data_IF_379325528545
#
_entry.id   IF_379325528545
#
_cell.length_a   1.000
_cell.length_b   1.000
_cell.length_c   1.000
_cell.angle_alpha   90.00
_cell.angle_beta   90.00
_cell.angle_gamma   90.00
#
_symmetry.space_group_name_H-M   'P 1'
#
loop_
_entity.id
_entity.type
_entity.pdbx_description
1 polymer ?
#
# COMPACT_ATOMS: atom_id res chain seq x y z
N UNK A 1 15.71 -23.41 21.13
CA UNK A 1 16.32 -22.32 21.05
C UNK A 1 15.48 -21.15 20.55
N UNK A 2 15.06 -19.90 21.34
CA UNK A 2 14.95 -18.82 21.11
C UNK A 2 15.83 -17.87 20.07
N UNK A 3 15.59 -17.66 19.42
CA UNK A 3 16.13 -17.11 17.88
C UNK A 3 16.04 -15.54 18.47
N UNK A 4 17.24 -14.89 18.69
CA UNK A 4 17.02 -13.09 18.73
C UNK A 4 15.94 -12.71 18.06
N UNK A 5 14.89 -12.26 17.88
CA UNK A 5 14.41 -11.61 17.03
C UNK A 5 14.80 -10.40 16.25
N UNK A 6 15.52 -9.77 16.62
CA UNK A 6 16.44 -8.31 16.25
C UNK A 6 17.35 -9.32 15.24
N UNK A 7 17.33 -10.25 15.32
CA UNK A 7 18.67 -10.88 14.14
C UNK A 7 17.82 -11.45 12.94
N UNK A 8 16.74 -11.87 13.34
CA UNK A 8 15.97 -11.92 11.86
C UNK A 8 15.61 -10.63 11.34
N UNK A 9 15.21 -9.89 11.46
CA UNK A 9 14.49 -8.07 11.45
C UNK A 9 15.71 -7.99 10.14
N UNK A 10 16.74 -7.47 10.90
CA UNK A 10 17.83 -7.02 9.70
C UNK A 10 18.09 -8.08 8.14
N UNK A 11 17.78 -9.53 8.62
CA UNK A 11 18.03 -10.60 7.43
C UNK A 11 16.57 -10.23 6.44
N UNK A 12 15.78 -9.89 7.07
CA UNK A 12 14.40 -9.67 6.05
C UNK A 12 14.60 -8.48 5.53
N UNK A 13 15.45 -7.34 6.16
CA UNK A 13 14.96 -6.45 5.44
C UNK A 13 16.62 -6.22 4.02
N UNK A 14 17.11 -7.00 4.66
CA UNK A 14 18.57 -7.13 3.56
C UNK A 14 18.45 -7.85 2.51
N UNK A 15 17.94 -9.02 2.42
CA UNK A 15 16.63 -10.08 1.75
C UNK A 15 16.12 -9.05 1.08
N UNK A 16 15.40 -8.20 1.65
CA UNK A 16 14.06 -7.61 0.42
C UNK A 16 15.00 -6.49 0.17
N UNK A 17 15.90 -6.36 0.78
CA UNK A 17 17.14 -4.99 -0.54
C UNK A 17 17.31 -5.64 -1.74
N UNK A 18 18.03 -7.05 -1.39
CA UNK A 18 18.64 -7.86 -2.47
C UNK A 18 17.67 -8.10 -3.81
N UNK A 19 16.32 -8.16 -3.09
CA UNK A 19 15.36 -8.77 -3.95
C UNK A 19 15.11 -8.01 -4.74
N UNK A 20 14.59 -6.26 -4.29
CA UNK A 20 14.20 -5.18 -4.85
C UNK A 20 15.23 -4.86 -6.19
N UNK A 21 16.52 -5.18 -5.45
CA UNK A 21 17.23 -4.19 -6.57
C UNK A 21 17.50 -5.73 -8.04
N UNK A 22 17.36 -6.44 -7.79
CA UNK A 22 17.26 -7.92 -8.71
C UNK A 22 16.22 -7.96 -9.31
N UNK A 23 15.13 -7.65 -8.27
CA UNK A 23 13.56 -7.37 -9.61
C UNK A 23 13.10 -5.82 -9.07
N UNK A 24 13.92 -5.31 -10.02
CA UNK A 24 13.29 -3.66 -10.10
C UNK A 24 11.80 -3.56 -10.69
N UNK A 25 11.39 -4.19 -11.78
CA UNK A 25 9.94 -4.60 -11.88
C UNK A 25 9.39 -4.39 -11.25
N UNK A 26 9.07 -4.75 -9.89
CA UNK A 26 8.09 -4.76 -9.06
C UNK A 26 7.82 -3.30 -8.88
N UNK A 27 8.57 -2.58 -9.32
CA UNK A 27 8.02 -0.61 -9.01
C UNK A 27 7.26 -0.06 -10.52
N UNK A 28 7.40 -0.92 -11.26
CA UNK A 28 6.79 -0.57 -12.59
C UNK A 28 5.24 0.00 -12.46
N UNK A 29 4.84 -0.95 -11.74
CA UNK A 29 3.27 -0.70 -11.91
C UNK A 29 2.69 0.61 -10.81
N UNK A 30 3.36 1.25 -9.48
CA UNK A 30 3.51 2.00 -9.08
C UNK A 30 3.73 3.36 -9.81
N UNK A 31 4.42 3.05 -10.61
CA UNK A 31 5.03 4.61 -11.19
C UNK A 31 3.40 4.03 -12.84
N UNK A 32 3.23 3.49 -13.52
CA UNK A 32 2.51 3.53 -14.89
C UNK A 32 0.81 3.94 -13.83
N UNK A 33 0.43 3.07 -12.74
CA UNK A 33 -1.01 3.83 -12.14
C UNK A 33 -0.77 5.19 -11.53
N UNK A 34 0.15 5.65 -10.61
CA UNK A 34 0.51 6.69 -10.54
C UNK A 34 0.16 7.91 -11.26
N UNK A 35 1.40 7.61 -12.62
CA UNK A 35 1.05 8.39 -13.65
C UNK A 35 -0.39 8.36 -14.08
N UNK A 36 -1.11 7.62 -14.10
CA UNK A 36 -3.04 7.63 -15.04
C UNK A 36 -3.42 8.09 -13.75
N UNK A 37 -3.52 8.32 -12.61
CA UNK A 37 -4.45 8.30 -11.50
C UNK A 37 -4.08 10.16 -11.57
N UNK A 38 -2.94 10.34 -11.49
CA UNK A 38 -2.43 11.46 -11.89
C UNK A 38 -2.82 12.25 -12.86
N UNK A 39 -3.03 12.02 -13.84
CA UNK A 39 -3.51 12.59 -14.78
C UNK A 39 -5.22 12.41 -15.04
N UNK A 40 -5.53 12.16 -14.41
CA UNK A 40 -7.15 11.71 -14.46
C UNK A 40 -7.05 13.00 -12.88
N UNK A 41 -6.71 12.73 -11.95
CA UNK A 41 -6.54 14.10 -11.19
C UNK A 41 -6.23 15.52 -11.70
N UNK A 42 -5.47 15.53 -12.31
CA UNK A 42 -5.40 16.83 -13.44
C UNK A 42 -6.50 17.50 -13.80
N UNK A 43 -6.60 16.21 -14.76
CA UNK A 43 -8.38 16.64 -15.76
C UNK A 43 -9.60 17.07 -14.85
N UNK A 44 -9.79 16.77 -13.46
CA UNK A 44 -10.92 16.55 -12.44
C UNK A 44 -10.60 17.62 -11.78
N UNK A 45 -9.69 17.68 -11.55
CA UNK A 45 -9.03 19.16 -10.59
C UNK A 45 -9.18 20.61 -11.09
N UNK A 46 -10.03 21.38 -10.80
CA UNK A 46 -9.78 22.76 -11.55
C UNK A 46 -8.56 23.52 -11.21
N UNK A 47 -7.08 23.49 -11.74
CA UNK A 47 -6.17 24.16 -11.92
C UNK A 47 -6.60 26.10 -11.21
N UNK A 48 -6.20 25.98 -10.43
CA UNK A 48 -6.41 27.75 -9.96
C UNK A 48 -5.36 28.58 -10.89
N UNK A 49 -5.69 28.66 -11.69
CA UNK A 49 -5.65 30.00 -12.52
C UNK A 49 -5.38 31.17 -11.60
N UNK A 50 -4.59 31.47 -10.22
CA UNK A 50 -4.30 32.55 -9.69
C UNK A 50 -4.20 34.07 -10.96
N UNK A 51 -4.85 34.09 -10.92
CA UNK A 51 -5.06 35.28 -12.02
C UNK A 51 -4.32 37.03 -10.75
N UNK A 52 -3.25 36.65 -11.85
CA UNK A 52 -2.18 37.64 -11.00
C UNK A 52 -2.33 39.20 -11.43
N UNK A 53 -3.51 39.52 -11.44
CA UNK A 53 -4.24 40.99 -11.71
C UNK A 53 -4.11 41.56 -10.74
N UNK A 54 -4.24 41.29 -8.97
CA UNK A 54 -4.79 41.44 -8.07
C UNK A 54 -6.45 41.99 -7.80
N UNK A 55 -7.11 42.45 -9.09
CA UNK A 55 -8.29 42.02 -8.66
C UNK A 55 -9.53 41.28 -8.88
N UNK A 56 -9.78 41.17 -7.30
CA UNK A 56 -10.72 40.61 -7.00
C UNK A 56 -12.05 41.64 -6.64
N UNK A 57 -13.03 41.54 -6.87
CA UNK A 57 -14.04 40.42 -6.36
C UNK A 57 -15.04 39.98 -7.45
N UNK A 58 -15.83 38.77 -6.98
CA UNK A 58 -16.92 38.15 -7.99
C UNK A 58 -17.84 36.99 -6.99
N UNK A 59 -18.71 37.59 -6.29
CA UNK A 59 -19.48 36.49 -5.26
C UNK A 59 -20.00 35.36 -5.78
N UNK A 60 -20.51 34.82 -6.98
CA UNK A 60 -21.20 34.34 -8.00
C UNK A 60 -20.31 33.18 -8.88
N UNK A 61 -18.97 33.53 -8.56
CA UNK A 61 -18.07 32.49 -9.50
C UNK A 61 -17.64 31.31 -8.16
N UNK A 62 -17.82 32.17 -7.01
CA UNK A 62 -17.20 31.58 -5.55
C UNK A 62 -17.83 30.11 -5.44
N UNK A 63 -19.54 30.54 -5.75
CA UNK A 63 -20.14 29.20 -5.10
C UNK A 63 -19.82 27.58 -6.19
N UNK A 64 -19.64 27.89 -7.36
CA UNK A 64 -20.00 27.34 -8.57
C UNK A 64 -18.37 26.90 -8.25
N UNK A 65 -17.11 27.35 -8.46
CA UNK A 65 -15.91 26.83 -8.52
C UNK A 65 -15.50 26.37 -7.01
N UNK A 66 -16.54 26.57 -6.41
CA UNK A 66 -16.23 26.29 -4.57
C UNK A 66 -16.73 24.87 -4.98
N UNK A 67 -17.86 24.31 -5.65
CA UNK A 67 -18.69 22.99 -5.58
C UNK A 67 -17.65 22.18 -6.99
N UNK A 68 -17.62 22.69 -8.06
CA UNK A 68 -16.33 22.20 -8.47
C UNK A 68 -15.34 21.48 -7.93
N UNK A 69 -14.81 22.29 -7.54
CA UNK A 69 -13.51 22.07 -6.84
C UNK A 69 -13.58 20.75 -5.48
N UNK A 70 -14.69 20.69 -4.71
CA UNK A 70 -15.37 20.05 -3.93
C UNK A 70 -15.40 18.24 -4.55
N UNK A 71 -15.26 18.73 -5.56
CA UNK A 71 -16.31 17.66 -6.40
C UNK A 71 -15.38 17.23 -7.36
N UNK A 72 -14.54 17.81 -7.71
CA UNK A 72 -13.07 17.27 -8.43
C UNK A 72 -12.19 16.91 -7.46
N UNK A 73 -11.84 17.40 -5.91
CA UNK A 73 -11.26 16.57 -5.41
C UNK A 73 -12.03 15.12 -4.98
N UNK A 74 -12.79 15.54 -4.72
CA UNK A 74 -13.89 14.01 -4.30
C UNK A 74 -13.14 12.75 -5.47
N UNK A 75 -13.44 13.28 -6.15
CA UNK A 75 -13.15 12.22 -7.37
C UNK A 75 -11.81 11.84 -7.29
N UNK A 76 -10.83 12.89 -8.00
CA UNK A 76 -9.45 12.76 -7.53
C UNK A 76 -9.00 11.79 -6.29
N UNK A 77 -9.54 12.01 -5.17
CA UNK A 77 -9.00 11.20 -3.93
C UNK A 77 -9.40 9.45 -4.47
N UNK A 78 -11.12 9.78 -4.95
CA UNK A 78 -11.35 8.14 -4.66
C UNK A 78 -10.68 7.49 -5.99
N UNK A 79 -10.24 8.18 -7.03
CA UNK A 79 -9.11 7.33 -7.80
C UNK A 79 -7.77 6.99 -7.43
N UNK A 80 -7.51 8.47 -6.75
CA UNK A 80 -6.14 7.69 -5.80
C UNK A 80 -5.96 6.85 -5.05
N UNK A 81 -7.26 6.30 -4.35
CA UNK A 81 -7.86 5.41 -3.26
C UNK A 81 -7.46 3.92 -3.95
N UNK A 82 -8.36 3.76 -5.23
CA UNK A 82 -8.79 2.99 -5.81
C UNK A 82 -7.10 2.61 -6.86
N UNK A 83 -6.20 3.36 -7.09
CA UNK A 83 -5.06 3.07 -7.85
C UNK A 83 -4.10 2.68 -6.78
N UNK A 84 -3.91 3.32 -5.49
CA UNK A 84 -3.14 2.81 -4.37
C UNK A 84 -3.45 1.53 -4.13
N UNK A 85 -5.03 1.12 -3.78
CA UNK A 85 -5.17 -0.57 -3.46
C UNK A 85 -4.82 -1.51 -4.52
N UNK A 86 -4.79 -0.86 -5.80
CA UNK A 86 -4.29 -1.87 -7.21
C UNK A 86 -3.18 -1.80 -7.02
N UNK A 87 -2.18 -0.69 -6.92
CA UNK A 87 -0.55 -0.77 -6.75
C UNK A 87 -0.31 -1.48 -5.43
N UNK A 88 -0.99 -1.44 -4.01
CA UNK A 88 -0.28 -2.40 -3.43
C UNK A 88 -1.03 -4.00 -3.34
N UNK A 89 -1.80 -4.03 -3.91
CA UNK A 89 -2.00 -5.64 -4.20
C UNK A 89 -1.52 -6.24 -5.15
N UNK A 90 -0.85 -5.29 -6.50
CA UNK A 90 -0.04 -6.23 -7.61
C UNK A 90 1.72 -6.20 -6.95
N UNK A 91 1.96 -5.10 -6.10
CA UNK A 91 3.36 -4.72 -5.91
C UNK A 91 3.48 -6.40 -4.54
N UNK A 92 2.74 -6.30 -3.83
CA UNK A 92 2.48 -7.10 -2.76
C UNK A 92 2.32 -9.08 -3.80
N UNK A 93 1.55 -9.42 -4.76
CA UNK A 93 1.89 -10.43 -5.52
C UNK A 93 3.53 -10.73 -6.20
N UNK A 94 3.63 -9.99 -7.01
CA UNK A 94 5.18 -9.65 -7.11
C UNK A 94 6.08 -10.08 -6.32
N UNK A 95 6.24 -8.96 -4.82
CA UNK A 95 6.93 -9.45 -3.77
C UNK A 95 6.58 -10.74 -2.83
N UNK A 96 5.56 -11.49 -3.24
CA UNK A 96 5.23 -12.63 -2.93
C UNK A 96 6.02 -13.47 -4.05
N UNK A 97 6.22 -13.79 -5.10
CA UNK A 97 6.36 -14.27 -6.06
C UNK A 97 8.20 -14.47 -6.02
N UNK A 98 8.54 -12.58 -6.07
CA UNK A 98 10.34 -12.80 -5.61
C UNK A 98 10.68 -13.69 -4.49
N UNK A 99 9.94 -13.43 -3.31
CA UNK A 99 10.16 -14.56 -2.07
C UNK A 99 10.42 -15.79 -2.26
N UNK A 100 9.29 -16.21 -2.99
CA UNK A 100 9.39 -17.66 -3.06
C UNK A 100 10.14 -18.16 -4.53
N UNK A 101 10.89 -17.51 -5.57
CA UNK A 101 10.84 -18.00 -6.74
C UNK A 101 12.38 -17.37 -6.96
N UNK A 102 12.65 -16.37 -6.52
CA UNK A 102 14.09 -15.18 -6.29
C UNK A 102 13.52 -14.01 -7.41
N UNK A 103 12.21 -14.84 -8.23
CA UNK A 103 12.13 -13.67 -9.39
C UNK A 103 10.40 -12.99 -9.50
N UNK A 104 10.56 -12.14 -9.75
CA UNK A 104 8.81 -11.18 -10.01
C UNK A 104 8.88 -11.09 -11.36
N UNK A 105 7.70 -11.42 -11.96
CA UNK A 105 7.07 -10.69 -13.20
C UNK A 105 5.75 -10.29 -13.01
N UNK A 106 5.23 -9.40 -13.71
CA UNK A 106 3.91 -8.51 -13.97
C UNK A 106 2.55 -9.12 -14.09
N UNK A 107 2.83 -10.63 -14.44
CA UNK A 107 1.90 -11.65 -14.25
C UNK A 107 0.98 -12.22 -13.25
N UNK A 108 2.26 -11.92 -12.47
CA UNK A 108 2.19 -12.49 -10.39
C UNK A 108 1.55 -11.44 -9.88
N UNK A 109 1.81 -9.75 -10.23
CA UNK A 109 1.02 -9.29 -9.64
C UNK A 109 -0.53 -8.94 -10.25
N UNK A 110 -0.41 -9.18 -11.49
CA UNK A 110 -2.07 -9.62 -12.38
C UNK A 110 -2.92 -10.44 -11.90
N UNK A 111 -2.31 -11.68 -11.95
CA UNK A 111 -2.61 -12.92 -11.18
C UNK A 111 -3.18 -12.63 -9.69
N UNK A 112 -2.22 -11.93 -8.46
CA UNK A 112 -3.01 -11.01 -7.60
C UNK A 112 -4.23 -10.61 -7.65
N UNK A 113 -3.92 -9.93 -8.35
CA UNK A 113 -5.13 -8.95 -8.54
C UNK A 113 -6.56 -9.40 -8.64
N UNK A 114 -6.57 -10.48 -9.54
CA UNK A 114 -7.62 -11.22 -10.28
C UNK A 114 -8.76 -12.22 -9.15
N UNK A 115 -7.57 -11.96 -8.32
CA UNK A 115 -8.11 -13.22 -6.99
C UNK A 115 -9.59 -12.80 -6.28
N UNK A 116 -10.48 -13.50 -6.02
CA UNK A 116 -11.49 -12.77 -5.47
C UNK A 116 -11.54 -12.73 -4.22
N UNK A 117 -10.91 -13.00 -3.65
CA UNK A 117 -10.16 -13.26 -2.21
C UNK A 117 -9.78 -11.75 -1.81
N UNK A 118 -8.75 -11.47 -2.53
CA UNK A 118 -7.96 -9.98 -2.59
C UNK A 118 -9.49 -9.14 -2.65
N UNK A 119 -9.47 -8.76 -4.44
CA UNK A 119 -10.82 -8.28 -3.83
C UNK A 119 -11.90 -7.90 -2.65
N UNK A 120 -12.30 -8.88 -2.25
CA UNK A 120 -13.26 -8.90 -1.04
C UNK A 120 -12.19 -8.44 0.20
N UNK A 121 -11.02 -8.56 0.55
CA UNK A 121 -10.19 -7.67 1.40
C UNK A 121 -9.61 -6.27 1.08
N UNK A 122 -9.35 -5.68 -0.41
CA UNK A 122 -9.66 -4.48 -0.50
C UNK A 122 -10.23 -3.47 -0.11
N UNK A 123 -12.10 -4.56 -0.71
CA UNK A 123 -13.40 -3.38 -0.14
C UNK A 123 -13.18 -3.21 1.47
N UNK A 124 -12.95 -4.35 1.82
CA UNK A 124 -12.91 -4.34 3.64
C UNK A 124 -11.68 -3.17 4.10
N UNK A 125 -10.69 -2.83 3.40
CA UNK A 125 -9.89 -1.78 3.78
C UNK A 125 -10.51 -0.69 3.60
N UNK A 126 -10.98 -0.47 2.08
CA UNK A 126 -11.52 0.85 1.73
C UNK A 126 -12.50 1.20 2.91
N UNK A 127 -13.48 0.24 3.13
CA UNK A 127 -14.76 0.51 4.59
C UNK A 127 -13.68 0.97 5.38
N UNK A 128 -12.83 0.18 5.95
CA UNK A 128 -12.20 0.44 7.13
C UNK A 128 -11.73 2.37 6.78
N UNK A 129 -10.75 2.61 5.69
CA UNK A 129 -9.95 3.69 5.39
C UNK A 129 -11.38 4.80 5.50
N UNK A 130 -12.48 4.66 4.98
CA UNK A 130 -13.41 5.54 5.26
C UNK A 130 -13.61 5.66 6.38
N UNK A 131 -13.95 4.62 7.41
CA UNK A 131 -14.64 5.09 9.19
C UNK A 131 -13.22 5.92 9.93
N UNK A 132 -12.26 5.46 9.18
CA UNK A 132 -11.44 5.81 10.04
C UNK A 132 -11.02 7.34 9.57
N UNK A 133 -11.15 7.83 8.37
CA UNK A 133 -11.45 9.18 7.36
C UNK A 133 -12.45 10.08 8.12
N UNK A 134 -14.14 9.34 8.39
CA UNK A 134 -14.84 10.01 9.05
C UNK A 134 -14.15 10.66 10.50
N UNK A 135 -13.72 9.64 11.12
CA UNK A 135 -13.76 9.33 12.71
C UNK A 135 -12.15 10.79 12.96
N UNK A 136 -11.47 10.77 11.65
CA UNK A 136 -10.40 11.79 11.74
C UNK A 136 -10.79 13.44 11.68
N UNK A 137 -12.33 13.77 11.18
CA UNK A 137 -13.16 15.04 10.60
C UNK A 137 -13.67 14.81 12.08
N UNK A 138 -14.42 13.98 12.96
CA UNK A 138 -15.05 14.50 14.10
C UNK A 138 -13.97 14.84 15.22
N UNK A 139 -13.20 14.12 15.45
CA UNK A 139 -12.03 13.95 16.25
C UNK A 139 -10.61 15.31 16.15
N UNK A 140 -10.98 16.07 15.17
CA UNK A 140 -9.76 17.11 14.85
C UNK A 140 -8.29 16.86 14.82
N UNK A 141 -8.43 15.60 14.30
CA UNK A 141 -7.19 14.81 14.25
C UNK A 141 -6.62 14.29 15.80
N UNK A 142 -7.30 13.80 17.01
CA UNK A 142 -6.79 13.29 17.35
C UNK A 142 -7.25 11.30 17.17
N UNK A 143 -8.33 11.44 15.99
CA UNK A 143 -7.87 9.88 15.53
C UNK A 143 -6.81 9.74 14.54
N UNK A 144 -5.90 10.75 14.38
CA UNK A 144 -4.53 10.12 14.44
C UNK A 144 -3.88 9.38 14.94
N UNK A 145 -3.64 9.21 16.43
CA UNK A 145 -3.25 8.36 16.92
C UNK A 145 -4.21 6.74 16.72
N UNK A 146 -5.47 7.25 16.99
CA UNK A 146 -6.50 5.92 16.54
C UNK A 146 -6.02 5.38 15.32
N UNK A 147 -5.80 6.07 13.97
CA UNK A 147 -4.94 5.54 13.04
C UNK A 147 -3.94 4.88 12.91
N UNK A 148 -2.63 5.38 13.83
CA UNK A 148 -1.98 4.46 13.97
C UNK A 148 -2.07 3.25 14.58
N UNK A 149 -3.16 3.07 15.50
CA UNK A 149 -3.27 1.82 16.23
C UNK A 149 -4.29 0.94 15.70
N UNK A 150 -5.13 1.13 14.63
CA UNK A 150 -5.66 0.68 13.48
C UNK A 150 -4.39 0.15 12.67
N UNK A 151 -3.12 1.37 11.71
CA UNK A 151 -2.82 0.51 10.82
C UNK A 151 -1.61 -0.28 11.26
N UNK A 152 -1.33 -0.59 12.75
CA UNK A 152 -0.54 -1.09 13.54
C UNK A 152 -0.78 -2.65 13.04
N UNK A 153 -2.02 -2.74 13.43
CA UNK A 153 -2.79 -3.78 13.51
C UNK A 153 -3.42 -4.79 12.23
N UNK A 154 -3.04 -3.26 11.31
CA UNK A 154 -4.27 -3.98 9.71
C UNK A 154 -3.04 -4.14 8.60
N UNK A 155 -1.33 -3.68 9.59
CA UNK A 155 -0.18 -3.49 8.04
C UNK A 155 -0.02 -4.94 7.12
N UNK A 156 -0.85 -6.03 7.74
CA UNK A 156 -0.13 -7.14 7.47
C UNK A 156 -1.55 -7.75 6.20
N UNK A 157 -2.66 -7.26 6.39
CA UNK A 157 -3.62 -7.24 5.50
C UNK A 157 -3.83 -8.00 4.23
N UNK A 158 -3.12 -6.92 3.45
CA UNK A 158 -2.42 -7.15 1.87
C UNK A 158 -1.83 -8.70 1.68
N UNK A 159 -1.11 -8.80 2.66
CA UNK A 159 -0.10 -9.90 2.62
C UNK A 159 -1.10 -11.08 2.71
N UNK A 160 -1.80 -11.01 4.07
CA UNK A 160 -2.27 -12.09 4.76
C UNK A 160 -3.60 -12.58 3.31
N UNK A 161 -3.91 -11.22 2.54
CA UNK A 161 -4.98 -11.53 1.50
C UNK A 161 -4.47 -12.55 0.38
N UNK A 162 -2.93 -12.31 -0.56
CA UNK A 162 -2.33 -12.39 -1.23
C UNK A 162 -1.85 -13.50 -1.25
N UNK A 163 -1.01 -13.73 -0.03
CA UNK A 163 -0.17 -14.76 0.37
C UNK A 163 -0.75 -15.87 0.98
N UNK A 164 -1.59 -15.81 2.06
CA UNK A 164 -2.27 -16.42 2.94
C UNK A 164 -3.80 -16.96 2.56
N UNK A 165 -4.29 -16.08 1.35
CA UNK A 165 -4.86 -16.60 0.35
C UNK A 165 -6.82 -16.34 1.75
N UNK A 166 -6.67 -15.04 2.42
CA UNK A 166 -8.21 -15.39 3.15
C UNK A 166 -8.66 -13.75 2.39
N UNK A 167 -9.60 -13.86 2.66
CA UNK A 167 -10.84 -13.13 2.21
C UNK A 167 -11.32 -12.12 3.45
N UNK A 168 -11.74 -10.48 2.93
CA UNK A 168 -12.28 -9.92 3.36
C UNK A 168 -11.90 -9.60 4.80
N UNK A 169 -13.08 -9.90 5.98
CA UNK A 169 -12.47 -10.33 7.64
C UNK A 169 -11.74 -10.94 8.09
N UNK A 170 -11.67 -11.88 6.91
CA UNK A 170 -10.83 -13.01 7.39
C UNK A 170 -9.15 -12.85 7.52
N UNK A 171 -8.81 -12.08 6.10
CA UNK A 171 -7.23 -11.39 6.05
C UNK A 171 -7.53 -10.19 6.86
N UNK A 172 -8.09 -9.38 7.31
CA UNK A 172 -8.15 -8.57 8.70
C UNK A 172 -7.85 -9.21 9.84
N UNK A 173 -8.76 -10.49 10.38
CA UNK A 173 -8.53 -10.68 11.32
C UNK A 173 -7.32 -11.75 11.35
N UNK A 174 -6.66 -12.11 10.49
CA UNK A 174 -5.31 -13.03 10.59
C UNK A 174 -3.84 -11.74 10.71
N UNK A 175 -4.31 -10.39 9.96
CA UNK A 175 -3.71 -9.53 10.48
C UNK A 175 -3.74 -9.07 11.55
N UNK A 176 -4.49 -8.73 12.18
CA UNK A 176 -4.61 -8.42 14.11
C UNK A 176 -3.97 -9.59 14.61
N UNK A 177 -3.89 -11.28 14.40
CA UNK A 177 -3.71 -12.02 15.19
C UNK A 177 -2.33 -12.51 15.26
N UNK A 178 -1.52 -12.02 13.53
CA UNK A 178 -0.54 -12.03 13.78
C UNK A 178 0.54 -10.72 14.24
N UNK A 179 -0.19 -9.75 14.25
CA UNK A 179 0.38 -8.17 14.74
C UNK A 179 0.39 -8.14 16.21
N UNK A 180 -0.81 -8.89 16.46
CA UNK A 180 -1.05 -9.32 18.23
C UNK A 180 0.12 -10.38 18.72
N UNK A 181 0.12 -11.52 18.14
CA UNK A 181 0.73 -12.30 18.62
C UNK A 181 2.93 -11.70 18.46
N UNK A 182 2.96 -11.05 17.76
CA UNK A 182 4.48 -10.60 17.61
C UNK A 182 4.18 -9.41 17.49
N UNK A 183 3.90 -8.62 18.49
CA UNK A 183 3.60 -7.22 18.57
C UNK A 183 5.20 -6.55 18.44
N UNK A 184 6.13 -6.82 19.54
CA UNK A 184 7.09 -6.25 19.10
C UNK A 184 8.36 -6.29 17.90
N UNK A 185 8.28 -7.49 17.27
CA UNK A 185 8.58 -7.43 16.07
C UNK A 185 7.76 -6.67 14.82
N UNK A 186 6.59 -6.45 14.77
CA UNK A 186 5.56 -5.91 14.33
C UNK A 186 5.72 -4.23 14.33
N UNK A 187 5.92 -3.83 15.78
CA UNK A 187 6.49 -2.35 15.90
C UNK A 187 7.72 -2.02 15.74
N UNK A 188 8.87 -3.00 15.34
CA UNK A 188 9.99 -2.54 14.78
C UNK A 188 9.75 -2.58 13.21
N UNK A 189 9.00 -3.35 12.93
CA UNK A 189 9.27 -2.92 11.55
C UNK A 189 8.04 -1.98 10.83
N UNK A 190 7.18 -1.23 11.46
CA UNK A 190 6.18 0.06 11.95
C UNK A 190 7.60 1.39 12.04
N UNK A 191 8.02 1.02 13.04
CA UNK A 191 8.85 2.15 13.44
C UNK A 191 10.16 2.35 11.98
N UNK A 192 10.40 0.72 11.35
CA UNK A 192 11.30 1.47 10.27
C UNK A 192 10.87 1.71 8.96
N UNK A 193 9.49 1.28 8.71
CA UNK A 193 9.18 1.58 7.65
C UNK A 193 8.74 3.11 8.05
N UNK A 194 8.63 3.61 9.01
CA UNK A 194 8.00 4.69 9.03
C UNK A 194 9.47 6.00 8.98
N UNK A 195 10.62 5.37 9.38
CA UNK A 195 11.50 6.19 9.13
C UNK A 195 11.60 6.37 7.46
N UNK A 196 11.63 4.99 6.80
CA UNK A 196 11.78 5.14 5.15
C UNK A 196 11.43 6.11 5.22
N UNK A 197 10.08 5.73 5.41
CA UNK A 197 9.02 6.91 4.19
C UNK A 197 9.52 8.48 4.93
N UNK A 198 9.47 8.35 6.00
CA UNK A 198 10.11 9.54 6.32
C UNK A 198 11.16 10.43 5.70
N UNK A 199 12.19 9.64 5.31
CA UNK A 199 12.94 10.10 4.56
C UNK A 199 13.07 10.41 3.03
N UNK A 200 12.33 9.38 2.84
CA UNK A 200 11.57 9.51 1.46
C UNK A 200 11.11 10.92 1.35
N UNK A 201 9.97 11.27 1.80
CA UNK A 201 9.29 12.34 1.89
C UNK A 201 9.56 13.41 2.26
N UNK A 202 11.44 13.41 2.56
CA UNK A 202 12.42 14.67 2.72
C UNK A 202 12.59 14.57 1.55
N UNK A 203 13.19 13.53 0.61
CA UNK A 203 14.10 13.76 -0.65
C UNK A 203 13.71 13.87 -1.18
N UNK A 204 11.77 13.31 -1.70
CA UNK A 204 10.94 13.88 -2.44
C UNK A 204 10.34 15.83 -2.25
N UNK A 205 10.42 15.91 -1.28
CA UNK A 205 10.13 17.67 -0.76
C UNK A 205 11.20 18.25 -1.59
N UNK A 206 12.33 17.86 -1.40
CA UNK A 206 13.60 18.53 -2.07
C UNK A 206 13.59 18.71 -3.54
N UNK A 207 12.73 17.41 -4.15
CA UNK A 207 12.92 17.86 -5.73
C UNK A 207 11.82 18.30 -5.87
N UNK A 208 10.27 19.08 -5.27
CA UNK A 208 9.47 19.73 -5.78
C UNK A 208 10.27 20.99 -6.37
N UNK A 209 11.23 21.47 -6.08
CA UNK A 209 11.85 22.86 -6.36
C UNK A 209 12.17 22.50 -8.09
N UNK A 210 12.56 21.40 -8.66
CA UNK A 210 12.43 21.60 -9.96
C UNK A 210 11.01 21.30 -11.16
N UNK A 211 10.70 21.99 -11.72
CA UNK A 211 9.11 21.92 -12.30
C UNK A 211 9.28 20.85 -13.34
N UNK A 212 8.30 20.14 -13.51
CA UNK A 212 8.04 18.85 -14.31
C UNK A 212 8.70 17.39 -14.25
N UNK A 213 10.25 17.30 -13.90
CA UNK A 213 10.81 16.85 -13.80
C UNK A 213 10.61 16.63 -12.26
N UNK A 214 10.72 17.26 -11.20
CA UNK A 214 9.98 16.87 -9.77
C UNK A 214 9.48 15.78 -9.13
N UNK A 215 7.80 16.38 -9.71
CA UNK A 215 7.07 15.08 -9.64
C UNK A 215 7.49 13.45 -10.10
N UNK A 216 7.79 13.34 -11.43
CA UNK A 216 8.05 12.73 -12.00
C UNK A 216 9.61 11.38 -10.92
N UNK A 217 10.39 12.23 -10.09
CA UNK A 217 11.30 11.51 -9.37
C UNK A 217 10.40 11.49 -8.23
N UNK A 218 10.10 12.15 -7.72
CA UNK A 218 8.46 11.61 -6.52
C UNK A 218 8.10 10.84 -6.52
N UNK A 219 7.62 10.86 -7.54
CA UNK A 219 6.95 9.35 -8.33
C UNK A 219 7.51 8.03 -8.44
N UNK A 220 8.65 8.00 -8.55
CA UNK A 220 9.66 7.29 -8.98
C UNK A 220 9.88 6.52 -7.53
N UNK A 221 10.25 7.48 -6.56
CA UNK A 221 11.05 7.01 -5.00
C UNK A 221 9.63 6.53 -4.67
N UNK A 222 8.66 7.28 -4.62
CA UNK A 222 7.08 6.25 -4.06
C UNK A 222 7.03 5.18 -4.39
N UNK A 223 7.23 4.98 -5.63
CA UNK A 223 7.31 3.41 -6.00
C UNK A 223 8.50 2.38 -5.61
N UNK A 224 9.81 2.48 -5.83
CA UNK A 224 11.09 2.02 -4.73
C UNK A 224 10.13 1.89 -3.46
N UNK A 225 10.00 2.79 -2.61
CA UNK A 225 9.44 2.83 -1.37
C UNK A 225 8.13 1.43 -1.17
N UNK A 226 6.98 1.59 -2.04
CA UNK A 226 5.79 0.84 -1.76
C UNK A 226 6.78 -0.44 -2.00
N UNK A 227 7.34 -0.60 -3.51
CA UNK A 227 8.21 -2.15 -3.88
C UNK A 227 8.62 -2.40 -2.69
N UNK A 228 9.57 -1.98 -1.92
CA UNK A 228 9.95 -2.29 -0.93
C UNK A 228 9.07 -2.37 0.10
N UNK A 229 8.21 -2.02 0.86
CA UNK A 229 7.66 -2.15 1.82
C UNK A 229 6.44 -3.20 1.30
N UNK A 230 6.35 -3.97 0.20
CA UNK A 230 5.58 -4.79 0.03
C UNK A 230 6.32 -6.29 -0.13
N UNK A 231 7.82 -5.87 -0.41
CA UNK A 231 8.85 -7.24 -0.39
C UNK A 231 9.04 -7.01 1.48
N UNK A 232 9.27 -6.29 2.58
CA UNK A 232 9.66 -6.78 3.60
C UNK A 232 8.39 -7.09 4.36
N UNK A 233 7.16 -6.62 4.13
CA UNK A 233 5.72 -6.75 4.52
C UNK A 233 5.58 -8.42 4.52
N UNK A 234 5.36 -8.76 2.64
CA UNK A 234 5.47 -10.25 2.59
C UNK A 234 6.28 -11.36 2.98
N UNK A 235 7.44 -10.99 3.66
CA UNK A 235 8.67 -10.99 4.33
C UNK A 235 8.67 -11.68 5.39
N UNK A 236 8.18 -10.42 6.62
CA UNK A 236 7.99 -10.75 7.62
C UNK A 236 6.50 -11.73 7.86
N UNK A 237 5.38 -11.27 7.09
CA UNK A 237 4.60 -12.36 7.20
C UNK A 237 4.72 -13.23 6.93
N UNK A 238 5.24 -14.31 5.93
CA UNK A 238 5.74 -15.27 6.11
C UNK A 238 6.19 -15.86 7.36
N UNK A 239 7.47 -15.07 7.93
CA UNK A 239 8.09 -15.73 8.62
C UNK A 239 7.31 -15.48 10.09
N UNK A 240 6.25 -15.07 10.59
CA UNK A 240 5.62 -14.42 11.52
C UNK A 240 4.74 -15.44 11.03
N UNK A 241 3.86 -15.98 10.42
CA UNK A 241 3.14 -17.09 9.96
C UNK A 241 3.35 -18.63 10.47
N UNK A 242 4.86 -18.73 9.73
CA UNK A 242 5.12 -19.79 10.18
C UNK A 242 5.52 -20.20 11.23
N UNK A 243 5.81 -19.20 12.15
CA UNK A 243 5.96 -19.55 13.60
C UNK A 243 4.81 -19.13 14.53
N UNK A 244 3.52 -19.11 14.47
CA UNK A 244 2.06 -18.85 14.78
C UNK A 244 1.81 -20.21 14.07
N UNK A 245 1.45 -20.62 13.03
CA UNK A 245 0.79 -21.98 12.42
C UNK A 245 2.09 -22.75 12.04
N UNK A 246 2.67 -23.69 12.93
CA UNK A 246 3.45 -24.49 12.35
C UNK A 246 2.53 -25.47 11.25
N UNK A 247 1.51 -25.76 11.72
CA UNK A 247 1.23 -26.67 10.62
C UNK A 247 0.40 -26.46 9.50
N UNK A 248 0.22 -24.99 9.30
CA UNK A 248 -0.47 -24.67 8.10
C UNK A 248 1.19 -23.99 7.19
N UNK A 249 2.28 -23.82 7.72
CA UNK A 249 3.64 -23.24 6.92
C UNK A 249 4.14 -25.01 6.48
N UNK A 250 4.12 -26.27 7.02
CA UNK A 250 3.77 -27.80 6.12
C UNK A 250 2.69 -27.67 5.25
N UNK A 251 1.69 -27.28 4.69
CA UNK A 251 1.15 -27.60 3.62
C UNK A 251 1.84 -26.42 2.75
N UNK A 252 1.90 -27.07 1.20
CA UNK A 252 2.24 -26.50 0.51
C UNK A 252 1.70 -24.79 0.05
N UNK A 253 2.24 -23.56 0.08
CA UNK A 253 1.13 -22.56 0.40
C UNK A 253 0.37 -22.45 -1.26
N UNK A 254 0.16 -23.20 -2.11
CA UNK A 254 -1.16 -23.56 -2.68
C UNK A 254 -1.39 -25.43 -3.23
N UNK A 255 -1.88 -25.86 -3.12
CA UNK A 255 -2.51 -26.95 -3.66
C UNK A 255 -3.18 -26.10 -5.10
N UNK A 256 -2.76 -26.33 -5.93
CA UNK A 256 -3.07 -26.12 -7.49
C UNK A 256 -4.93 -26.16 -6.83
N UNK A 257 -5.92 -25.47 -7.71
CA UNK A 257 -7.14 -25.99 -7.80
C UNK A 257 -7.44 -27.22 -7.88
N UNK A 258 -8.42 -27.78 -7.85
CA UNK A 258 -8.48 -29.24 -8.46
C UNK A 258 -8.51 -29.01 -9.49
N UNK A 259 -8.14 -29.22 -10.55
CA UNK A 259 -8.32 -29.41 -12.19
C UNK A 259 -9.74 -29.39 -12.57
N UNK A 260 -10.64 -28.34 -12.63
CA UNK A 260 -12.10 -28.40 -13.18
C UNK A 260 -12.21 -29.87 -14.50
N UNK A 261 -12.50 -30.72 -13.89
CA UNK A 261 -13.36 -32.20 -14.85
C UNK A 261 -13.21 -31.53 -16.40
N UNK A 262 -12.64 -32.09 -17.69
CA UNK A 262 -13.03 -31.82 -18.76
C UNK A 262 -14.73 -31.91 -18.72
N UNK A 263 -15.49 -31.44 -19.51
CA UNK A 263 -16.45 -31.41 -19.96
C UNK A 263 -17.15 -32.37 -20.82
#
# INVERSE_FOLDING_TARGET
>A
MQTDPTKDIGSVFGRSWTLLSSNWIIIVPAIIIGIIAGLIAALVTPTYYMDTSGVYPVPVYHSMLGLSLVVGTMIATFVGMLANVVILTMTTGMAAAAWKTGKAMISDGMDALRRPNVLSAMLMLIVVSLVLSLLTLVTLGLAGLISLVVFFFLIYTIAAAVVGGFSGMDALKESFEVAKTSWLTTLIVVVLLGVVAFLATLLAAAFHFVPFIGPIIAAAISGVIVAFFSLVLVGEYNDLRGRAHPAVAAQPPFTAPPAVPPL
#
